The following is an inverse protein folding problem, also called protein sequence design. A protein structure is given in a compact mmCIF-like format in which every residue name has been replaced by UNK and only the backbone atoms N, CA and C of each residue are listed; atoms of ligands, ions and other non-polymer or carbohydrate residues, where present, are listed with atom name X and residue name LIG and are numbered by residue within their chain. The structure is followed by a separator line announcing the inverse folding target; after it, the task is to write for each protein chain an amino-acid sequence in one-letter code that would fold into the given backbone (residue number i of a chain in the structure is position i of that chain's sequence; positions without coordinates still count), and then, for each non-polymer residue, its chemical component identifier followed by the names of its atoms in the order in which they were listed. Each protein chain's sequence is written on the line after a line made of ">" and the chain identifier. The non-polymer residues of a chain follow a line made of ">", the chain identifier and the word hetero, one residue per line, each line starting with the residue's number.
data_IF_964100346270
#
_entry.id   IF_964100346270
#
_cell.length_a   1.000
_cell.length_b   1.000
_cell.length_c   1.000
_cell.angle_alpha   90.00
_cell.angle_beta   90.00
_cell.angle_gamma   90.00
#
_symmetry.space_group_name_H-M   'P 1'
#
loop_
_entity.id
_entity.type
_entity.pdbx_description
1 polymer ?
#
# COMPACT_ATOMS: atom_id res chain seq x y z
N UNK A 1 7.79 -2.42 17.98
CA UNK A 1 7.83 -3.20 16.98
C UNK A 1 9.49 -3.17 16.97
N UNK A 2 9.98 -4.08 16.49
CA UNK A 2 11.51 -4.28 16.57
C UNK A 2 11.83 -3.90 15.05
N UNK A 3 12.59 -2.74 14.46
CA UNK A 3 13.16 -2.19 13.59
C UNK A 3 14.09 -3.42 12.89
N UNK A 4 13.51 -3.31 11.76
CA UNK A 4 14.64 -4.36 10.57
C UNK A 4 15.43 -3.23 10.86
N UNK A 5 16.63 -4.33 10.64
CA UNK A 5 18.04 -4.03 10.77
C UNK A 5 18.90 -4.02 8.41
N UNK A 6 17.70 -4.66 7.94
CA UNK A 6 17.94 -4.68 6.30
C UNK A 6 16.57 -5.45 5.98
N UNK A 7 17.05 -4.19 4.92
CA UNK A 7 15.79 -4.39 3.38
C UNK A 7 15.86 -5.41 2.41
N UNK A 8 15.63 -6.63 1.96
CA UNK A 8 16.34 -6.80 1.16
C UNK A 8 15.21 -6.75 -0.43
N UNK A 9 13.72 -6.62 0.33
CA UNK A 9 12.90 -6.77 -1.15
C UNK A 9 12.04 -4.95 -0.87
N UNK A 10 11.77 -4.68 -2.00
CA UNK A 10 10.32 -3.72 -2.26
C UNK A 10 9.35 -4.99 -2.91
N UNK A 11 8.01 -4.55 -2.34
CA UNK A 11 7.07 -5.69 -2.24
C UNK A 11 6.07 -4.59 -2.77
N UNK A 12 5.65 -4.88 -4.23
CA UNK A 12 4.11 -3.82 -4.97
C UNK A 12 3.13 -4.45 -4.47
N UNK A 13 2.66 -3.94 -4.41
CA UNK A 13 0.62 -3.93 -4.27
C UNK A 13 -0.47 -3.00 -4.48
N UNK A 14 -1.70 -3.47 -5.02
CA UNK A 14 -2.68 -2.38 -5.01
C UNK A 14 -3.89 -2.62 -3.76
N UNK A 15 -4.79 -1.56 -3.85
CA UNK A 15 -5.75 -1.42 -3.16
C UNK A 15 -7.10 -2.24 -3.02
N UNK A 16 -6.89 -2.88 -4.41
CA UNK A 16 -7.80 -3.26 -5.13
C UNK A 16 -9.26 -2.36 -4.96
N UNK A 17 -9.12 -1.28 -5.12
CA UNK A 17 -9.98 -0.03 -5.43
C UNK A 17 -10.28 0.21 -6.72
N UNK A 18 -11.34 0.72 -7.19
CA UNK A 18 -11.89 1.68 -8.25
C UNK A 18 -10.98 2.61 -8.47
N UNK A 19 -10.88 2.90 -10.33
CA UNK A 19 -10.59 4.06 -10.61
C UNK A 19 -11.06 5.61 -10.03
N UNK A 20 -12.87 5.33 -10.03
CA UNK A 20 -12.82 6.76 -9.32
C UNK A 20 -12.65 6.83 -7.61
N UNK A 21 -12.04 6.07 -7.24
CA UNK A 21 -12.06 6.25 -5.73
C UNK A 21 -10.40 6.64 -5.65
N UNK A 22 -10.17 7.97 -5.54
CA UNK A 22 -9.08 8.33 -5.21
C UNK A 22 -9.06 8.50 -3.13
N UNK A 23 -8.01 7.40 -2.48
CA UNK A 23 -8.02 7.33 -1.24
C UNK A 23 -6.77 7.76 -0.87
N UNK A 24 -6.58 7.79 0.52
CA UNK A 24 -4.71 7.70 1.04
C UNK A 24 -4.93 6.90 2.20
N UNK A 25 -3.58 7.12 2.37
CA UNK A 25 -3.14 5.76 3.84
C UNK A 25 -4.05 6.01 4.67
N UNK A 26 -4.83 7.18 5.10
CA UNK A 26 -5.81 6.96 6.67
C UNK A 26 -6.62 6.40 6.40
N UNK A 27 -7.64 6.73 4.88
CA UNK A 27 -8.64 5.00 4.93
C UNK A 27 -8.06 3.75 4.55
N UNK A 28 -6.74 3.69 4.19
CA UNK A 28 -6.63 2.41 4.16
C UNK A 28 -5.93 2.18 5.40
N UNK A 29 -5.44 2.75 6.12
CA UNK A 29 -5.17 3.04 7.93
C UNK A 29 -6.20 2.24 9.19
N UNK A 30 -7.54 2.79 8.29
CA UNK A 30 -8.98 2.37 8.89
C UNK A 30 -9.60 1.01 8.39
N UNK A 31 -9.60 0.89 7.41
CA UNK A 31 -9.84 -0.16 6.75
C UNK A 31 -8.75 -1.30 7.87
N UNK A 32 -7.37 -1.17 7.64
CA UNK A 32 -6.79 -2.51 8.36
C UNK A 32 -6.64 -2.24 9.48
N UNK A 33 -7.45 -1.01 10.49
CA UNK A 33 -7.54 -1.04 12.28
C UNK A 33 -8.47 -1.06 12.56
N UNK A 34 -9.60 -0.76 11.85
CA UNK A 34 -11.21 -0.53 12.15
C UNK A 34 -11.91 -2.10 11.52
N UNK A 35 -11.55 -2.53 10.32
CA UNK A 35 -11.73 -3.47 9.74
C UNK A 35 -11.62 -4.44 9.72
N UNK A 36 -9.99 -4.45 10.13
CA UNK A 36 -9.67 -6.30 9.86
C UNK A 36 -8.63 -6.73 11.14
N UNK A 37 -8.98 -5.17 12.06
CA UNK A 37 -8.25 -5.36 13.87
C UNK A 37 -7.17 -5.29 14.15
N UNK A 38 -6.04 -4.85 12.87
CA UNK A 38 -4.86 -4.59 12.63
C UNK A 38 -4.29 -3.36 13.97
N UNK A 39 -2.81 -3.30 13.69
CA UNK A 39 -2.40 -2.13 14.73
C UNK A 39 -1.99 -0.94 14.17
N UNK A 40 -2.23 -1.10 12.75
CA UNK A 40 -1.54 0.03 11.54
C UNK A 40 -1.72 -0.59 10.57
N UNK A 41 -1.28 0.50 9.71
CA UNK A 41 -1.95 -0.12 8.05
C UNK A 41 -0.41 -0.89 7.99
N UNK A 42 -0.83 -1.32 7.33
CA UNK A 42 0.11 -2.86 6.46
C UNK A 42 0.98 -2.19 5.63
N UNK A 43 1.44 -0.95 5.28
CA UNK A 43 2.20 -0.78 3.82
C UNK A 43 3.26 0.61 4.23
N UNK A 44 4.04 0.93 3.96
CA UNK A 44 4.66 1.82 4.37
C UNK A 44 4.91 3.10 3.55
N UNK A 45 4.71 2.65 2.53
CA UNK A 45 4.05 4.03 1.36
C UNK A 45 2.83 3.65 0.60
N UNK A 46 1.71 4.65 0.49
CA UNK A 46 0.59 4.50 -0.17
C UNK A 46 0.74 5.76 -1.77
N UNK A 47 0.62 5.41 -2.91
CA UNK A 47 0.66 6.10 -3.89
C UNK A 47 -0.80 6.20 -4.28
N UNK A 48 -1.48 7.60 -4.49
CA UNK A 48 -2.44 7.95 -4.03
C UNK A 48 -2.61 7.69 -6.46
N UNK A 49 -4.25 8.22 -6.55
CA UNK A 49 -4.56 7.83 -8.01
C UNK A 49 -3.36 8.89 -8.60
N UNK A 50 -3.95 10.53 -8.34
CA UNK A 50 -2.82 11.31 -8.41
C UNK A 50 -1.09 11.51 -8.44
N UNK A 51 -0.71 10.63 -7.93
CA UNK A 51 0.53 9.92 -7.67
C UNK A 51 1.21 10.80 -6.47
N UNK A 52 0.74 11.46 -5.63
CA UNK A 52 1.00 11.63 -4.19
C UNK A 52 1.73 10.28 -3.92
N UNK A 53 2.85 10.41 -3.02
CA UNK A 53 3.36 9.45 -2.50
C UNK A 53 2.57 9.79 -0.58
N UNK A 54 2.01 8.97 0.14
CA UNK A 54 1.68 9.09 1.73
C UNK A 54 2.61 8.14 2.04
N UNK A 55 2.91 8.37 3.48
CA UNK A 55 3.95 7.64 4.50
C UNK A 55 2.62 6.82 5.21
N UNK A 56 2.80 5.44 5.31
CA UNK A 56 2.38 4.75 6.06
C UNK A 56 3.09 4.33 7.32
N UNK A 57 3.50 3.41 7.80
CA UNK A 57 4.17 2.56 8.52
C UNK A 57 5.79 3.34 8.23
N UNK A 58 6.56 3.65 9.67
CA UNK A 58 8.11 4.07 9.30
C UNK A 58 8.91 3.50 8.50
N UNK A 59 9.51 2.99 7.31
CA UNK A 59 10.75 2.02 6.74
C UNK A 59 11.48 1.56 7.15
N UNK A 60 11.52 2.14 8.69
CA UNK A 60 12.21 0.28 9.58
C UNK A 60 11.50 -0.53 10.18
N UNK A 61 10.08 -0.20 10.37
CA UNK A 61 9.68 -0.94 10.88
C UNK A 61 8.79 -2.23 10.04
N UNK A 62 8.90 -3.47 10.34
CA UNK A 62 8.12 -4.58 10.00
C UNK A 62 6.57 -4.29 9.93
N UNK A 63 6.16 -4.47 8.76
CA UNK A 63 5.01 -4.28 7.74
C UNK A 63 3.93 -4.98 8.52
N UNK A 64 2.95 -5.44 7.85
CA UNK A 64 1.53 -6.52 7.51
C UNK A 64 1.18 -6.50 5.78
N UNK A 65 1.98 -6.96 4.89
CA UNK A 65 1.61 -6.50 3.24
C UNK A 65 1.65 -8.14 3.07
N UNK A 66 3.14 -8.37 3.70
CA UNK A 66 3.01 -9.60 2.87
C UNK A 66 3.38 -11.02 3.44
N UNK A 67 2.80 -12.05 3.99
CA UNK A 67 3.48 -12.66 4.89
C UNK A 67 4.45 -13.72 4.98
N UNK A 68 4.91 -13.63 5.50
CA UNK A 68 6.59 -14.58 5.31
C UNK A 68 7.73 -13.44 4.59
N UNK A 69 7.18 -12.34 4.53
CA UNK A 69 8.31 -11.18 3.98
C UNK A 69 8.41 -10.44 4.31
N UNK A 70 7.25 -9.56 5.72
CA UNK A 70 7.22 -8.30 6.40
C UNK A 70 8.52 -7.81 6.95
N UNK A 71 8.83 -8.81 7.54
CA UNK A 71 10.71 -8.80 8.00
C UNK A 71 11.56 -7.99 7.32
N UNK A 72 11.32 -8.25 6.13
CA UNK A 72 12.73 -7.96 5.33
C UNK A 72 12.18 -7.37 3.91
N UNK A 73 11.29 -6.60 4.10
CA UNK A 73 10.87 -5.69 2.89
C UNK A 73 10.07 -5.23 3.08
N UNK A 74 10.14 -3.60 2.32
CA UNK A 74 8.65 -2.59 1.81
C UNK A 74 7.77 -2.80 1.17
N UNK A 75 6.82 -2.82 1.60
CA UNK A 75 5.39 -2.71 0.90
C UNK A 75 5.07 -1.44 0.39
N UNK A 76 4.91 -1.16 -0.81
CA UNK A 76 4.34 0.05 -1.37
C UNK A 76 2.96 -0.30 -1.72
N UNK A 77 1.79 0.39 -1.57
CA UNK A 77 0.58 0.39 -1.96
C UNK A 77 0.42 1.51 -3.14
N UNK A 78 -0.59 0.59 -4.53
CA UNK A 78 -0.78 1.69 -5.41
C UNK A 78 -2.35 2.04 -5.64
N UNK A 79 -3.20 2.97 -4.85
CA UNK A 79 -4.31 3.30 -5.41
C UNK A 79 -5.25 2.56 -6.69
N UNK A 80 -5.77 1.93 -6.57
CA UNK A 80 -6.58 1.24 -7.64
C UNK A 80 -6.15 -0.75 -7.56
N UNK A 81 -6.91 -0.88 -9.29
CA UNK A 81 -6.27 -2.27 -9.15
C UNK A 81 -8.01 -3.14 -9.05
N UNK A 82 -8.70 -2.37 -8.99
CA UNK A 82 -10.16 -3.22 -9.44
C UNK A 82 -10.84 -2.61 -10.65
N UNK A 83 -11.82 -2.85 -11.38
CA UNK A 83 -12.78 -2.43 -12.53
C UNK A 83 -14.36 -2.02 -12.23
N UNK A 84 -15.23 -2.02 -12.70
CA UNK A 84 -16.26 -1.22 -12.02
C UNK A 84 -17.21 -2.71 -11.69
N UNK A 85 -17.04 -3.72 -12.59
CA UNK A 85 -17.48 -4.91 -12.22
C UNK A 85 -16.57 -5.95 -11.34
N UNK A 86 -15.95 -5.33 -10.37
CA UNK A 86 -15.36 -5.74 -9.59
C UNK A 86 -13.73 -6.66 -10.30
N UNK A 87 -13.65 -6.56 -11.11
CA UNK A 87 -13.09 -8.15 -11.83
C UNK A 87 -11.44 -6.97 -11.33
N UNK A 88 -10.33 -7.82 -11.52
CA UNK A 88 -8.94 -7.03 -11.29
C UNK A 88 -8.39 -6.47 -12.38
N UNK A 89 -8.04 -5.45 -12.52
CA UNK A 89 -7.60 -4.28 -13.36
C UNK A 89 -6.69 -3.61 -13.19
N UNK A 90 -5.52 -3.61 -14.57
CA UNK A 90 -4.72 -2.70 -14.42
C UNK A 90 -5.26 -1.21 -14.84
N UNK A 91 -5.43 -0.22 -13.51
CA UNK A 91 -5.92 1.16 -13.86
C UNK A 91 -5.34 2.06 -13.73
N UNK A 92 -3.70 2.05 -13.32
CA UNK A 92 -2.78 2.81 -12.57
C UNK A 92 -2.86 4.32 -13.19
N UNK A 93 -2.55 5.01 -13.02
CA UNK A 93 -1.99 6.49 -13.58
C UNK A 93 -1.14 6.13 -13.69
N UNK A 94 -0.35 7.31 -15.24
CA UNK A 94 0.75 7.48 -15.36
C UNK A 94 1.64 7.93 -14.30
N UNK A 95 1.19 9.11 -13.93
CA UNK A 95 1.39 9.41 -12.61
C UNK A 95 2.06 8.98 -11.58
N UNK A 96 1.09 7.74 -10.79
CA UNK A 96 1.84 7.06 -10.01
C UNK A 96 2.75 5.99 -10.74
N UNK A 97 2.96 5.50 -11.71
CA UNK A 97 3.92 4.62 -12.76
C UNK A 97 4.86 5.84 -12.62
N UNK A 98 5.20 7.47 -12.82
CA UNK A 98 5.83 7.87 -12.60
C UNK A 98 6.72 8.33 -10.88
N UNK A 99 5.69 7.81 -9.99
CA UNK A 99 5.70 8.16 -8.45
C UNK A 99 6.67 6.85 -8.07
N UNK A 100 6.36 5.92 -8.57
CA UNK A 100 6.88 4.71 -7.83
C UNK A 100 8.28 4.08 -8.60
N UNK A 101 8.86 4.86 -9.41
CA UNK A 101 10.38 4.69 -10.37
C UNK A 101 11.17 5.04 -9.27
#
# INVERSE_FOLDING_TARGET
>A
MEPRNKTDYIVIHCAATKASMDIGADKIKDWHVNGNGWRDIGYHKVIRRNGVVENGRDLRDSGAHAAGYNHKSVGVCLVGGMADDNSAENNFTDQQWTALK
#
